data_IF_380929006477
#
_entry.id   IF_380929006477
#
_cell.length_a   1.000
_cell.length_b   1.000
_cell.length_c   1.000
_cell.angle_alpha   90.00
_cell.angle_beta   90.00
_cell.angle_gamma   90.00
#
_symmetry.space_group_name_H-M   'P 1'
#
loop_
_entity.id
_entity.type
_entity.pdbx_description
1 polymer ?
#
# COMPACT_ATOMS: atom_id res chain seq x y z
N UNK A 1 13.54 4.67 12.74
CA UNK A 1 13.68 3.44 13.69
C UNK A 1 12.52 2.18 12.87
N UNK A 2 11.28 2.78 12.13
CA UNK A 2 10.71 2.24 11.33
C UNK A 2 11.24 1.48 9.86
N UNK A 3 12.00 2.43 9.68
CA UNK A 3 12.81 1.97 8.21
C UNK A 3 13.73 0.47 8.53
N UNK A 4 14.27 0.26 9.92
CA UNK A 4 15.20 -0.63 9.99
C UNK A 4 14.21 -1.85 9.85
N UNK A 5 12.62 -1.88 10.16
CA UNK A 5 11.88 -3.01 9.99
C UNK A 5 11.76 -3.67 8.68
N UNK A 6 11.48 -2.49 7.40
CA UNK A 6 11.13 -2.66 6.74
C UNK A 6 12.52 -3.23 5.96
N UNK A 7 13.50 -2.70 6.15
CA UNK A 7 15.19 -2.76 5.67
C UNK A 7 15.67 -4.77 6.14
N UNK A 8 14.96 -4.98 7.69
CA UNK A 8 14.96 -6.70 7.60
C UNK A 8 14.13 -7.12 7.15
N UNK A 9 13.05 -6.99 6.61
CA UNK A 9 12.01 -7.32 5.94
C UNK A 9 12.60 -8.32 4.55
N UNK A 10 13.28 -6.92 3.63
CA UNK A 10 13.94 -6.77 2.33
C UNK A 10 14.98 -8.02 2.54
N UNK A 11 15.49 -8.07 3.45
CA UNK A 11 16.85 -8.92 4.08
C UNK A 11 16.19 -10.48 4.19
N UNK A 12 14.67 -10.68 4.61
CA UNK A 12 14.93 -12.22 5.31
C UNK A 12 13.41 -12.52 3.79
N UNK A 13 12.69 -11.53 3.14
CA UNK A 13 12.10 -12.05 2.25
C UNK A 13 12.37 -11.59 0.79
N UNK A 14 13.68 -11.95 0.23
CA UNK A 14 14.43 -10.99 -1.06
C UNK A 14 13.02 -10.83 -2.07
N UNK A 15 12.45 -9.71 -2.59
CA UNK A 15 11.84 -9.71 -3.89
C UNK A 15 12.14 -8.15 -4.28
N UNK A 16 11.83 -8.79 -5.86
CA UNK A 16 12.09 -7.34 -7.01
C UNK A 16 10.79 -6.23 -6.42
N UNK A 17 9.77 -6.94 -5.99
CA UNK A 17 8.29 -6.06 -5.96
C UNK A 17 7.41 -6.51 -4.26
N UNK A 18 6.72 -6.18 -3.46
CA UNK A 18 6.18 -6.27 -2.51
C UNK A 18 4.89 -5.35 -2.60
N UNK A 19 3.69 -6.42 -2.38
CA UNK A 19 2.46 -6.29 -2.06
C UNK A 19 2.07 -6.01 -0.36
N UNK A 20 1.91 -4.77 -0.04
CA UNK A 20 1.47 -4.87 1.37
C UNK A 20 0.00 -4.55 1.72
N UNK A 21 -0.68 -5.36 2.29
CA UNK A 21 -1.91 -5.40 2.53
C UNK A 21 -2.44 -5.21 4.03
N UNK A 22 -2.74 -3.90 4.28
CA UNK A 22 -3.18 -3.73 5.70
C UNK A 22 -4.92 -2.45 5.69
N UNK A 23 -5.43 -2.10 6.90
CA UNK A 23 -6.43 -1.89 6.97
C UNK A 23 -5.67 -0.36 7.94
N UNK A 24 -4.79 0.32 7.96
CA UNK A 24 -4.96 1.36 8.15
C UNK A 24 -3.46 2.06 7.21
N UNK A 25 -4.20 3.28 6.44
CA UNK A 25 -3.67 3.88 5.45
C UNK A 25 -2.40 4.43 6.02
N UNK A 26 -2.54 5.06 6.96
CA UNK A 26 -0.76 5.71 7.94
C UNK A 26 -0.01 4.58 7.63
N UNK A 27 0.20 3.49 7.83
CA UNK A 27 0.99 2.49 7.78
C UNK A 27 1.52 2.67 6.10
N UNK A 28 -0.01 2.12 5.32
CA UNK A 28 0.34 2.00 3.80
C UNK A 28 1.30 3.25 3.14
N UNK A 29 0.94 4.58 3.06
CA UNK A 29 1.49 5.30 3.70
C UNK A 29 3.49 5.99 3.74
N UNK A 30 3.53 5.25 4.98
CA UNK A 30 4.67 5.15 5.44
C UNK A 30 5.86 4.27 4.83
N UNK A 31 4.82 3.00 4.47
CA UNK A 31 6.06 2.30 3.80
C UNK A 31 5.78 2.64 2.35
N UNK A 32 4.71 3.30 1.61
CA UNK A 32 5.18 3.88 0.40
C UNK A 32 6.18 5.21 0.32
N UNK A 33 6.04 5.56 1.17
CA UNK A 33 7.35 6.79 1.43
C UNK A 33 8.88 6.39 1.35
N UNK A 34 9.28 4.86 1.92
CA UNK A 34 10.50 4.34 1.95
C UNK A 34 10.81 3.23 0.44
N UNK A 35 9.91 2.91 0.15
CA UNK A 35 9.65 1.68 -0.79
C UNK A 35 9.35 2.29 -2.02
N UNK A 36 8.74 3.35 -2.07
CA UNK A 36 8.26 3.63 -3.41
C UNK A 36 7.17 2.90 -4.00
N UNK A 37 8.03 3.32 -5.70
CA UNK A 37 7.54 2.07 -6.52
C UNK A 37 7.61 0.48 -6.53
N UNK A 38 9.02 0.24 -5.64
CA UNK A 38 8.91 -1.18 -5.24
C UNK A 38 7.50 -1.91 -4.17
N UNK A 39 6.73 -1.12 -4.12
CA UNK A 39 5.50 -1.49 -3.30
C UNK A 39 4.12 -0.94 -3.61
N UNK A 40 3.29 -2.19 -3.87
CA UNK A 40 1.89 -1.75 -3.51
C UNK A 40 1.21 -1.37 -2.84
N UNK A 41 0.33 -0.67 -2.30
CA UNK A 41 -0.05 -0.89 -1.30
C UNK A 41 -1.68 -1.13 -1.58
N UNK A 42 -2.42 -1.81 -0.72
CA UNK A 42 -3.39 -2.56 -0.57
C UNK A 42 -4.07 -2.06 0.66
N UNK A 43 -5.34 -1.26 0.39
CA UNK A 43 -6.23 -0.73 1.72
C UNK A 43 -7.47 -1.60 1.71
N UNK A 44 -7.74 -2.68 2.67
CA UNK A 44 -8.67 -3.57 2.67
C UNK A 44 -9.90 -2.26 3.65
N UNK A 45 -10.69 -2.47 3.10
CA UNK A 45 -12.24 -1.65 3.54
C UNK A 45 -12.88 -2.57 4.94
N UNK A 46 -12.01 -3.50 5.67
CA UNK A 46 -12.41 -4.18 6.63
C UNK A 46 -11.12 -4.26 7.82
N UNK A 47 -11.90 -3.92 8.99
CA UNK A 47 -11.61 -3.87 10.23
C UNK A 47 -11.64 -2.23 11.08
N UNK A 48 -10.90 -2.24 12.14
CA UNK A 48 -11.61 -1.10 12.87
C UNK A 48 -11.46 0.53 12.97
N UNK A 49 -10.40 0.52 11.52
CA UNK A 49 -9.76 1.47 11.04
C UNK A 49 -10.37 1.75 9.73
N UNK A 50 -11.06 1.23 9.28
CA UNK A 50 -11.53 1.19 7.67
C UNK A 50 -12.53 2.30 7.58
N UNK A 51 -13.33 2.73 8.30
CA UNK A 51 -14.47 3.37 8.45
C UNK A 51 -13.96 4.72 8.66
N UNK A 52 -12.73 5.36 9.58
CA UNK A 52 -13.03 6.09 10.86
C UNK A 52 -12.08 7.46 9.42
N UNK A 53 -13.56 8.40 9.40
CA UNK A 53 -13.32 9.70 8.34
C UNK A 53 -11.84 10.24 8.83
N UNK A 54 -11.45 10.70 9.95
CA UNK A 54 -10.44 10.81 10.25
C UNK A 54 -8.76 10.50 9.73
N UNK A 55 -8.71 9.25 9.19
CA UNK A 55 -7.82 8.51 8.59
C UNK A 55 -7.65 9.11 7.58
N UNK A 56 -9.23 8.45 6.42
CA UNK A 56 -9.45 8.56 5.14
C UNK A 56 -8.88 10.32 4.73
N UNK A 57 -8.91 11.16 5.44
CA UNK A 57 -8.61 12.91 4.64
C UNK A 57 -7.48 12.64 5.57
N UNK A 58 -6.90 12.25 6.14
CA UNK A 58 -5.68 12.72 6.85
C UNK A 58 -4.11 12.19 6.07
N UNK A 59 -4.38 10.92 5.36
CA UNK A 59 -3.50 10.04 4.92
C UNK A 59 -3.90 9.54 2.96
N UNK A 60 -2.99 9.93 1.95
CA UNK A 60 -2.97 9.66 1.06
C UNK A 60 -3.59 8.07 0.72
N UNK A 61 -3.96 8.21 -0.32
CA UNK A 61 -5.10 6.71 -0.82
C UNK A 61 -3.56 5.75 -1.22
N UNK A 62 -4.44 4.51 -0.89
CA UNK A 62 -3.57 3.38 -1.18
C UNK A 62 -3.31 2.87 -2.81
N UNK A 63 -2.67 2.65 -3.18
CA UNK A 63 -2.42 1.84 -4.79
C UNK A 63 -3.99 1.72 -5.18
N UNK A 64 -4.16 0.67 -4.67
CA UNK A 64 -5.28 -0.20 -4.15
C UNK A 64 -5.77 0.13 -3.37
N UNK A 65 -7.59 -0.21 -3.40
CA UNK A 65 -8.72 -0.05 -2.19
C UNK A 65 -9.40 -1.31 -2.80
N UNK A 66 -10.20 -1.78 -1.94
CA UNK A 66 -10.43 -2.85 -1.75
C UNK A 66 -11.70 -2.92 -0.53
N UNK A 67 -12.74 -3.51 -1.08
CA UNK A 67 -14.19 -3.73 0.06
C UNK A 67 -13.44 -4.59 1.04
N UNK A 68 -13.53 -6.27 0.31
CA UNK A 68 -13.17 -7.14 1.39
C UNK A 68 -11.63 -7.65 0.61
N UNK A 69 -10.87 -8.47 1.61
CA UNK A 69 -9.82 -9.23 1.49
C UNK A 69 -9.75 -10.12 0.23
N UNK A 70 -11.02 -11.07 0.20
CA UNK A 70 -11.37 -12.01 -0.90
C UNK A 70 -11.49 -11.33 -2.51
N UNK A 71 -11.98 -9.93 -2.63
CA UNK A 71 -11.92 -9.19 -4.03
C UNK A 71 -10.86 -8.98 -4.32
N UNK A 72 -9.22 -9.33 -3.65
CA UNK A 72 -8.40 -9.27 -4.37
C UNK A 72 -7.99 -10.77 -5.27
N UNK A 73 -9.03 -11.49 -5.28
CA UNK A 73 -9.06 -12.57 -6.39
C UNK A 73 -9.42 -12.72 -7.69
N UNK A 74 -9.82 -11.08 -8.21
CA UNK A 74 -10.38 -10.25 -9.24
C UNK A 74 -9.32 -9.85 -9.85
N UNK A 75 -8.15 -9.95 -9.21
CA UNK A 75 -6.85 -8.98 -9.60
C UNK A 75 -5.87 -10.06 -10.43
N UNK A 76 -5.55 -9.71 -11.16
CA UNK A 76 -4.37 -10.67 -11.47
C UNK A 76 -2.33 -9.97 -11.02
N UNK A 77 -1.78 -10.41 -11.03
CA UNK A 77 -0.44 -10.28 -10.93
C UNK A 77 -0.38 -9.00 -11.14
N UNK A 78 0.06 -8.62 -12.86
CA UNK A 78 0.59 -7.71 -13.36
C UNK A 78 -0.28 -6.47 -13.04
N UNK A 79 -1.74 -6.30 -12.93
CA UNK A 79 -2.62 -5.40 -12.70
C UNK A 79 -2.36 -4.59 -10.75
N UNK A 80 -2.09 -5.87 -9.89
CA UNK A 80 -1.58 -5.39 -8.72
C UNK A 80 -0.47 -4.71 -8.69
N UNK A 81 0.85 -5.40 -9.59
CA UNK A 81 2.05 -4.36 -9.74
C UNK A 81 2.42 -3.05 -10.32
N UNK A 82 1.19 -3.46 -11.80
CA UNK A 82 1.12 -1.79 -12.16
C UNK A 82 0.63 -0.39 -11.24
N UNK A 83 -0.10 -0.77 -10.46
CA UNK A 83 -1.33 0.00 -9.57
C UNK A 83 0.14 0.79 -8.99
N UNK A 84 1.42 0.24 -8.41
CA UNK A 84 2.58 0.94 -7.60
C UNK A 84 2.94 2.64 -8.21
N UNK A 85 2.74 1.94 -9.92
CA UNK A 85 3.32 3.48 -10.66
C UNK A 85 2.82 3.96 -10.66
N UNK A 86 1.77 3.89 -11.28
CA UNK A 86 0.51 4.83 -11.69
C UNK A 86 0.16 5.52 -10.61
N UNK A 87 -0.11 5.46 -9.47
CA UNK A 87 -0.33 6.71 -8.05
C UNK A 87 0.96 7.62 -8.08
N UNK A 88 2.52 6.82 -8.06
CA UNK A 88 3.18 7.28 -8.11
C UNK A 88 3.30 8.63 -8.85
N UNK A 89 2.55 8.85 -10.11
CA UNK A 89 2.78 9.38 -11.26
C UNK A 89 1.79 10.69 -10.89
N UNK A 90 1.10 10.64 -9.96
CA UNK A 90 -0.12 11.54 -9.51
C UNK A 90 0.16 12.35 -8.34
N UNK A 91 1.65 12.55 -8.12
CA UNK A 91 2.26 13.13 -7.12
C UNK A 91 3.17 14.47 -7.85
N UNK A 92 3.16 14.32 -9.22
CA UNK A 92 4.00 15.77 -9.77
C UNK A 92 3.03 16.53 -10.42
N UNK A 93 3.00 17.53 -9.73
CA UNK A 93 2.76 19.37 -10.15
C UNK A 93 1.29 19.64 -10.08
N UNK A 94 1.65 20.85 -9.97
CA UNK A 94 2.52 21.86 -9.65
C UNK A 94 3.03 22.50 -8.57
#
# INVERSE_FOLDING_TARGET
>A
HKERELDDVAQRFPAEHYVLVDDKLRILAAVKQVWGPRVTTVFVRQGHYAHDPSILVNYPPADVSVDRIGDLLDYDIPTLLGAATAASGATRDP
#
